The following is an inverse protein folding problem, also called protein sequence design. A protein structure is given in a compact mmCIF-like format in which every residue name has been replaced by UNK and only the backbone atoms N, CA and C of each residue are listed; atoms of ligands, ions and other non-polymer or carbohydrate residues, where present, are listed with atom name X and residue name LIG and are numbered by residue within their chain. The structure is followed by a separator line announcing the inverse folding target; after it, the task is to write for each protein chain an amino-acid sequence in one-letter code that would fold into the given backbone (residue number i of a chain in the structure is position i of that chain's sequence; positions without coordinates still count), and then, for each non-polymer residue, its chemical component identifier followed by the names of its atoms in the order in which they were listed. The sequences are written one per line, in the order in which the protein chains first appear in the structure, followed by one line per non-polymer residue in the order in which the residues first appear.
data_IF_872326815728
#
_entry.id   IF_872326815728
#
_cell.length_a   1.000
_cell.length_b   1.000
_cell.length_c   1.000
_cell.angle_alpha   90.00
_cell.angle_beta   90.00
_cell.angle_gamma   90.00
#
_symmetry.space_group_name_H-M   'P 1'
#
loop_
_entity.id
_entity.type
_entity.pdbx_description
1 polymer ?
#
# COMPACT_ATOMS: atom_id res chain seq x y z
N UNK A 1 15.43 -18.22 -17.05
CA UNK A 1 15.14 -17.75 -16.24
C UNK A 1 13.89 -17.79 -15.82
N UNK A 2 12.97 -18.93 -14.95
CA UNK A 2 11.76 -19.57 -14.89
C UNK A 2 10.95 -18.25 -14.37
N UNK A 3 9.66 -18.20 -15.18
CA UNK A 3 8.91 -16.50 -15.11
C UNK A 3 8.49 -16.67 -13.79
N UNK A 4 9.11 -15.60 -13.03
CA UNK A 4 8.50 -15.48 -11.37
C UNK A 4 7.04 -14.66 -11.78
N UNK A 5 6.45 -15.50 -10.72
CA UNK A 5 4.98 -14.97 -10.96
C UNK A 5 4.48 -14.27 -9.14
N UNK A 6 3.67 -13.31 -9.02
CA UNK A 6 3.68 -12.59 -8.34
C UNK A 6 1.56 -12.65 -8.08
N UNK A 7 1.28 -12.80 -7.03
CA UNK A 7 0.07 -12.54 -6.87
C UNK A 7 -0.26 -11.42 -6.90
N UNK A 8 -1.05 -11.16 -7.87
CA UNK A 8 -1.81 -9.80 -8.46
C UNK A 8 -3.19 -9.69 -7.50
N UNK A 9 -3.50 -8.85 -6.79
CA UNK A 9 -4.95 -8.78 -6.09
C UNK A 9 -5.72 -7.80 -7.43
N UNK A 10 -5.35 -6.93 -7.52
CA UNK A 10 -5.86 -5.45 -8.26
C UNK A 10 -4.70 -4.53 -9.44
N UNK A 11 -5.24 -4.87 -10.62
CA UNK A 11 -4.50 -3.59 -11.85
C UNK A 11 -5.93 -2.53 -11.33
N UNK A 12 -5.65 -1.37 -10.90
CA UNK A 12 -6.46 -0.10 -11.47
C UNK A 12 -5.44 0.68 -12.35
N UNK A 13 -6.45 0.76 -13.42
CA UNK A 13 -5.57 1.06 -14.93
C UNK A 13 -5.81 2.57 -14.98
N UNK A 14 -6.49 3.40 -14.07
CA UNK A 14 -6.03 4.72 -14.49
C UNK A 14 -6.26 5.20 -13.11
N UNK A 15 -5.50 6.00 -12.43
CA UNK A 15 -5.18 6.31 -10.70
C UNK A 15 -4.38 7.64 -10.96
N UNK A 16 -4.89 8.49 -10.05
CA UNK A 16 -4.53 10.29 -9.82
C UNK A 16 -4.23 10.24 -8.37
N UNK A 17 -4.19 9.59 -7.40
CA UNK A 17 -4.15 8.94 -6.33
C UNK A 17 -2.99 8.72 -5.86
N UNK A 18 -2.25 7.48 -6.72
CA UNK A 18 -1.37 7.00 -6.65
C UNK A 18 -0.21 7.41 -6.75
N UNK A 19 0.63 8.61 -6.61
CA UNK A 19 1.47 9.30 -6.99
C UNK A 19 1.32 10.46 -8.08
N UNK A 20 2.18 11.33 -8.47
CA UNK A 20 2.08 12.34 -9.34
C UNK A 20 1.59 12.00 -11.00
N UNK A 21 0.46 12.38 -11.51
CA UNK A 21 0.00 11.93 -12.80
C UNK A 21 -0.83 11.31 -12.71
N UNK A 22 -1.14 10.89 -13.88
CA UNK A 22 -2.11 9.70 -14.17
C UNK A 22 -1.05 8.39 -14.34
N UNK A 23 -1.43 7.19 -13.21
CA UNK A 23 -0.71 6.10 -13.12
C UNK A 23 -1.44 4.70 -13.19
N UNK A 24 -0.87 3.83 -13.62
CA UNK A 24 -1.43 2.01 -13.47
C UNK A 24 -1.20 1.75 -12.28
N UNK A 25 -2.12 1.42 -11.41
CA UNK A 25 -1.45 1.02 -9.76
C UNK A 25 -1.71 -0.62 -9.86
N UNK A 26 -0.84 -1.43 -9.42
CA UNK A 26 -0.50 -2.39 -9.39
C UNK A 26 -0.44 -2.93 -7.84
N UNK A 27 -1.66 -3.66 -7.28
CA UNK A 27 -1.88 -4.02 -6.27
C UNK A 27 -1.85 -5.68 -5.56
N UNK A 28 -0.75 -5.94 -5.34
CA UNK A 28 -0.15 -6.96 -4.66
C UNK A 28 -1.01 -7.59 -3.29
N UNK A 29 -0.95 -9.31 -3.29
CA UNK A 29 -1.20 -9.93 -1.82
C UNK A 29 -0.37 -10.33 -1.50
N UNK A 30 -0.34 -9.82 -0.13
CA UNK A 30 0.35 -10.29 1.06
C UNK A 30 0.87 -9.26 2.19
N UNK A 31 0.99 -9.26 2.89
CA UNK A 31 1.68 -7.92 4.05
C UNK A 31 1.85 -8.58 5.15
N UNK A 32 3.65 -8.15 5.84
CA UNK A 32 3.65 -8.92 6.66
C UNK A 32 2.95 -7.87 8.24
N UNK A 33 2.48 -7.15 7.72
CA UNK A 33 1.85 -5.73 8.96
C UNK A 33 0.26 -6.35 8.90
N UNK A 34 -0.07 -6.05 10.25
CA UNK A 34 -1.67 -6.00 10.37
C UNK A 34 -1.95 -4.69 10.96
N UNK A 35 -2.00 -3.61 9.98
CA UNK A 35 -2.55 -2.98 10.79
C UNK A 35 -3.91 -2.54 10.74
N UNK A 36 -4.40 -2.00 12.17
CA UNK A 36 -5.59 -1.81 13.01
C UNK A 36 -6.66 -0.62 11.69
N UNK A 37 -5.89 -0.32 11.24
CA UNK A 37 -6.70 0.86 10.41
C UNK A 37 -6.37 0.60 8.40
N UNK A 38 -6.47 -0.67 8.22
CA UNK A 38 -6.13 -1.31 6.94
C UNK A 38 -7.02 -0.96 6.34
N UNK A 39 -7.31 -0.13 4.95
CA UNK A 39 -8.48 0.25 4.06
C UNK A 39 -8.62 -1.39 3.39
N UNK A 40 -7.95 -2.22 3.40
CA UNK A 40 -7.60 -3.26 2.15
C UNK A 40 -7.54 -4.47 3.11
N UNK A 41 -8.26 -4.77 4.07
CA UNK A 41 -7.80 -5.79 4.61
C UNK A 41 -7.45 -7.47 4.21
N UNK A 42 -8.48 -7.31 3.36
CA UNK A 42 -8.37 -8.06 2.01
C UNK A 42 -6.78 -8.68 1.79
N UNK A 43 -6.08 -7.88 0.93
CA UNK A 43 -5.31 -7.96 1.09
C UNK A 43 -3.71 -8.36 2.19
N UNK A 44 -4.12 -9.00 3.12
CA UNK A 44 -3.24 -8.88 4.13
C UNK A 44 -2.30 -10.76 4.20
N UNK A 45 -3.63 -11.56 3.90
CA UNK A 45 -2.88 -12.84 3.86
C UNK A 45 -3.44 -13.24 3.05
N UNK A 46 -2.69 -14.84 2.60
CA UNK A 46 -2.93 -15.39 1.05
C UNK A 46 -4.17 -16.21 1.91
N UNK A 47 -4.77 -16.35 0.59
CA UNK A 47 -6.18 -17.69 0.77
C UNK A 47 -5.42 -19.11 0.93
N UNK A 48 -6.24 -19.27 2.51
CA UNK A 48 -5.92 -20.54 2.88
C UNK A 48 -7.00 -21.88 2.61
N UNK A 49 -7.94 -21.52 1.34
CA UNK A 49 -8.91 -22.25 0.82
C UNK A 49 -9.79 -23.49 2.11
N UNK A 50 -9.71 -22.08 2.83
CA UNK A 50 -10.98 -22.97 3.89
C UNK A 50 -12.69 -22.99 3.04
N UNK A 51 -12.98 -22.84 2.55
CA UNK A 51 -14.14 -22.61 1.42
C UNK A 51 -15.45 -21.74 1.75
N UNK A 52 -15.47 -20.93 2.90
CA UNK A 52 -16.42 -20.39 3.59
C UNK A 52 -17.64 -19.25 1.99
N UNK A 53 -15.98 -18.52 1.14
CA UNK A 53 -16.70 -18.19 0.39
C UNK A 53 -17.04 -18.38 -0.59
N UNK A 54 -16.60 -19.96 -1.01
CA UNK A 54 -17.15 -20.71 -2.23
C UNK A 54 -18.91 -21.39 -1.61
N UNK A 55 -19.31 -21.14 0.00
CA UNK A 55 -20.76 -21.11 -0.15
C UNK A 55 -21.52 -20.40 0.00
N UNK A 56 -21.21 -19.17 0.18
CA UNK A 56 -21.66 -17.73 -0.11
C UNK A 56 -21.48 -17.31 -1.26
N UNK A 57 -20.97 -17.47 -2.11
CA UNK A 57 -21.04 -16.96 -3.86
C UNK A 57 -21.88 -16.71 -4.47
N UNK A 58 -22.84 -15.97 -4.61
CA UNK A 58 -24.47 -15.78 -5.13
C UNK A 58 -24.68 -16.18 -6.77
N UNK A 59 -23.37 -16.64 -7.37
CA UNK A 59 -23.20 -16.38 -8.72
C UNK A 59 -22.51 -17.96 -9.21
N UNK A 60 -22.18 -18.78 -8.11
CA UNK A 60 -21.02 -19.70 -8.05
C UNK A 60 -19.62 -19.34 -9.09
N UNK A 61 -19.18 -17.92 -8.77
CA UNK A 61 -17.62 -17.54 -9.20
C UNK A 61 -16.35 -18.34 -8.38
N UNK A 62 -17.00 -18.80 -7.51
CA UNK A 62 -15.86 -19.50 -6.52
C UNK A 62 -15.76 -21.23 -6.30
N UNK A 63 -14.92 -21.86 -6.47
CA UNK A 63 -15.21 -23.01 -6.60
C UNK A 63 -13.81 -23.60 -5.74
N UNK A 64 -13.80 -25.18 -5.73
CA UNK A 64 -12.21 -25.89 -5.81
C UNK A 64 -12.13 -26.52 -6.86
N UNK A 65 -10.42 -26.13 -7.08
CA UNK A 65 -9.82 -27.02 -8.08
C UNK A 65 -9.94 -28.79 -7.46
N UNK A 66 -9.28 -29.72 -8.27
CA UNK A 66 -8.68 -30.47 -8.20
C UNK A 66 -7.39 -31.20 -6.83
N UNK A 67 -7.22 -30.03 -6.65
CA UNK A 67 -6.19 -30.23 -5.46
C UNK A 67 -6.94 -29.61 -3.95
N UNK A 68 -8.01 -29.16 -4.14
CA UNK A 68 -8.72 -28.53 -2.84
C UNK A 68 -8.47 -27.15 -2.64
N UNK A 69 -7.73 -26.51 -3.57
CA UNK A 69 -7.89 -25.01 -3.88
C UNK A 69 -9.26 -24.33 -4.26
N UNK A 70 -9.25 -23.09 -3.52
CA UNK A 70 -10.37 -22.02 -4.15
C UNK A 70 -9.97 -21.16 -5.43
N UNK A 71 -10.42 -21.49 -6.22
CA UNK A 71 -10.22 -20.81 -7.49
C UNK A 71 -11.07 -20.06 -8.00
N UNK A 72 -11.31 -19.10 -8.31
CA UNK A 72 -11.68 -17.79 -9.18
C UNK A 72 -12.24 -17.40 -10.19
N UNK A 73 -13.58 -17.75 -10.85
CA UNK A 73 -13.76 -17.64 -12.36
C UNK A 73 -14.16 -16.09 -12.47
N UNK A 74 -13.04 -15.35 -13.29
CA UNK A 74 -13.36 -13.98 -12.90
C UNK A 74 -14.70 -13.60 -14.45
N UNK A 75 -15.26 -14.23 -15.20
CA UNK A 75 -15.97 -14.07 -16.28
C UNK A 75 -17.06 -14.17 -15.12
N UNK A 76 -17.21 -15.23 -14.93
CA UNK A 76 -18.88 -15.13 -13.81
C UNK A 76 -19.16 -14.39 -12.38
N UNK A 77 -17.76 -13.51 -12.18
CA UNK A 77 -17.70 -12.54 -10.92
C UNK A 77 -18.63 -11.38 -11.07
N UNK A 78 -19.52 -10.93 -10.65
CA UNK A 78 -20.21 -9.86 -10.57
C UNK A 78 -19.51 -8.40 -9.23
N UNK A 79 -18.43 -9.09 -8.91
CA UNK A 79 -18.15 -7.77 -7.96
C UNK A 79 -18.38 -7.53 -6.92
N UNK A 80 -19.61 -8.31 -6.54
CA UNK A 80 -20.34 -8.49 -5.15
C UNK A 80 -19.80 -7.68 -3.68
N UNK A 81 -17.83 -8.23 -3.37
CA UNK A 81 -17.65 -8.25 -2.06
C UNK A 81 -18.20 -8.96 -1.41
N UNK A 82 -19.10 -10.23 -1.36
CA UNK A 82 -19.85 -11.13 -0.55
C UNK A 82 -17.94 -12.00 -0.10
N UNK A 83 -17.39 -12.50 -1.02
CA UNK A 83 -16.35 -13.33 -0.58
C UNK A 83 -15.57 -12.89 0.48
N UNK A 84 -15.50 -11.14 0.38
CA UNK A 84 -14.46 -10.48 1.21
C UNK A 84 -14.84 -10.13 2.51
N UNK A 85 -16.27 -10.09 2.57
CA UNK A 85 -17.02 -10.14 3.44
C UNK A 85 -17.52 -11.26 4.34
N UNK A 86 -16.78 -12.43 3.83
CA UNK A 86 -17.16 -13.72 4.37
C UNK A 86 -15.87 -14.29 5.17
N UNK A 87 -14.61 -13.60 4.25
CA UNK A 87 -13.53 -14.15 4.76
C UNK A 87 -13.16 -13.87 6.25
N UNK A 88 -12.92 -14.59 7.13
CA UNK A 88 -12.35 -14.36 8.41
C UNK A 88 -10.39 -14.26 8.39
N UNK A 89 -10.19 -14.58 7.30
CA UNK A 89 -8.87 -14.79 7.41
C UNK A 89 -7.92 -13.75 6.83
N UNK A 90 -8.44 -12.23 6.94
CA UNK A 90 -7.82 -11.33 6.07
C UNK A 90 -7.51 -11.40 4.59
N UNK A 91 -7.52 -12.09 3.97
CA UNK A 91 -7.43 -12.53 2.31
C UNK A 91 -8.47 -12.28 1.56
N UNK A 92 -8.06 -12.54 -0.02
CA UNK A 92 -8.95 -12.40 -0.88
C UNK A 92 -9.23 -13.81 -1.84
N UNK A 93 -9.79 -14.26 -2.02
CA UNK A 93 -9.70 -15.58 -3.26
C UNK A 93 -9.28 -14.80 -4.97
N UNK A 94 -9.64 -13.84 -4.88
CA UNK A 94 -9.74 -13.06 -6.07
C UNK A 94 -8.35 -12.76 -6.71
N UNK A 95 -7.32 -13.43 -6.28
CA UNK A 95 -5.75 -13.01 -7.05
C UNK A 95 -5.48 -14.00 -8.10
N UNK A 96 -4.78 -13.31 -9.21
CA UNK A 96 -3.81 -13.94 -9.94
C UNK A 96 -2.53 -13.85 -9.74
N UNK A 97 -2.29 -14.97 -10.42
CA UNK A 97 -0.76 -15.15 -10.07
C UNK A 97 -0.17 -14.70 -11.50
N UNK A 98 0.33 -13.73 -11.62
CA UNK A 98 0.85 -13.21 -13.02
C UNK A 98 2.47 -13.10 -12.95
N UNK A 99 2.66 -13.03 -14.34
CA UNK A 99 3.80 -12.93 -14.76
C UNK A 99 4.38 -11.72 -15.20
N UNK A 100 5.67 -11.04 -15.18
CA UNK A 100 5.69 -9.74 -15.92
C UNK A 100 5.57 -9.27 -16.93
N UNK A 101 5.54 -10.63 -17.68
CA UNK A 101 4.56 -10.11 -18.89
C UNK A 101 3.14 -10.58 -19.37
N UNK A 102 2.16 -11.11 -17.98
CA UNK A 102 0.77 -10.50 -18.08
C UNK A 102 0.19 -8.93 -17.47
N UNK A 103 1.27 -8.75 -16.59
CA UNK A 103 1.61 -7.18 -16.29
C UNK A 103 1.90 -6.18 -16.68
N UNK A 104 2.66 -6.65 -18.05
CA UNK A 104 3.00 -5.89 -18.90
C UNK A 104 1.36 -5.44 -19.90
N UNK A 105 1.34 -6.65 -20.51
CA UNK A 105 -0.16 -6.35 -21.25
C UNK A 105 -0.91 -5.26 -21.18
N UNK A 106 -1.51 -5.94 -19.68
CA UNK A 106 -2.08 -4.41 -19.47
C UNK A 106 -2.05 -3.27 -19.01
N UNK A 107 -0.18 -3.22 -18.91
CA UNK A 107 0.09 -2.06 -18.76
C UNK A 107 0.56 -1.08 -20.36
N UNK A 108 0.34 -1.82 -21.15
CA UNK A 108 1.10 -1.45 -22.71
C UNK A 108 -0.60 -0.94 -23.23
N UNK A 109 -1.64 -1.91 -22.44
CA UNK A 109 -3.21 -0.85 -22.77
C UNK A 109 -3.30 0.46 -22.57
N UNK A 110 -2.78 1.03 -21.11
CA UNK A 110 -3.02 1.67 -21.09
C UNK A 110 -1.45 2.79 -21.05
N UNK A 111 -0.92 2.50 -21.89
CA UNK A 111 0.62 3.12 -21.74
C UNK A 111 0.49 5.02 -22.12
N UNK A 112 -0.15 4.72 -23.49
CA UNK A 112 -0.22 5.87 -24.21
C UNK A 112 -0.52 7.50 -22.88
N UNK A 113 -1.95 6.76 -22.01
CA UNK A 113 -2.14 7.86 -21.09
C UNK A 113 -1.23 8.10 -20.21
N UNK A 114 -0.48 7.29 -19.33
CA UNK A 114 -0.26 7.47 -18.17
C UNK A 114 1.26 8.01 -18.35
N UNK A 115 1.26 8.35 -17.17
CA UNK A 115 2.77 9.06 -16.72
C UNK A 115 3.87 8.12 -16.02
N UNK A 116 3.38 6.90 -15.59
CA UNK A 116 4.21 5.96 -15.18
C UNK A 116 2.72 4.87 -13.97
N UNK A 117 3.88 4.13 -13.54
CA UNK A 117 3.05 2.84 -12.98
C UNK A 117 3.21 3.23 -11.29
N UNK A 118 2.38 2.79 -10.58
CA UNK A 118 2.88 2.84 -8.64
C UNK A 118 2.37 0.98 -8.11
N UNK A 119 3.48 0.58 -7.66
CA UNK A 119 3.31 -0.75 -7.33
C UNK A 119 2.64 -0.57 -5.76
N UNK A 120 1.85 -1.24 -5.08
CA UNK A 120 1.06 -1.24 -3.78
C UNK A 120 0.55 -2.28 -3.35
N UNK A 121 -0.48 -2.76 -2.18
CA UNK A 121 -1.46 -3.23 -2.16
C UNK A 121 -1.31 -4.04 -0.82
N UNK A 122 -0.99 -5.01 -0.72
CA UNK A 122 -0.60 -5.65 1.03
C UNK A 122 0.80 -4.80 1.03
N UNK A 123 1.70 -5.17 1.03
CA UNK A 123 3.07 -5.09 0.36
C UNK A 123 4.06 -5.61 -0.71
N UNK A 124 3.92 -4.73 -1.81
CA UNK A 124 4.51 -5.04 -3.04
C UNK A 124 6.22 -5.53 -2.99
N UNK A 125 6.49 -4.93 -1.93
CA UNK A 125 7.86 -4.73 -1.51
C UNK A 125 8.83 -6.80 -1.51
N UNK A 126 7.59 -7.24 -0.76
CA UNK A 126 7.67 -8.53 -0.70
C UNK A 126 8.41 -9.43 -2.17
N UNK A 127 7.79 -8.93 -3.04
CA UNK A 127 8.46 -9.25 -4.57
C UNK A 127 9.16 -8.77 -4.80
N UNK A 128 9.98 -8.06 -4.53
CA UNK A 128 11.48 -7.10 -4.94
C UNK A 128 11.98 -7.83 -6.13
N UNK A 129 12.07 -9.11 -6.66
CA UNK A 129 12.87 -9.69 -7.88
C UNK A 129 11.37 -9.48 -8.87
N UNK A 130 10.35 -9.52 -8.34
CA UNK A 130 9.57 -9.55 -9.24
C UNK A 130 9.00 -8.20 -9.92
N UNK A 131 9.04 -7.34 -9.18
CA UNK A 131 9.13 -5.34 -9.27
C UNK A 131 10.43 -4.93 -9.89
N UNK A 132 11.91 -5.50 -9.87
CA UNK A 132 13.16 -5.03 -10.58
C UNK A 132 12.74 -5.75 -11.70
N UNK A 133 12.26 -6.82 -12.06
CA UNK A 133 12.44 -7.08 -13.55
C UNK A 133 11.07 -6.31 -14.13
N UNK A 134 10.08 -6.04 -13.75
CA UNK A 134 8.71 -5.48 -13.98
C UNK A 134 8.88 -4.04 -14.50
N UNK A 135 9.84 -2.89 -13.33
CA UNK A 135 10.15 -1.82 -13.40
C UNK A 135 11.54 -1.54 -14.54
N UNK A 136 12.37 -2.53 -14.82
CA UNK A 136 13.26 -2.72 -15.92
C UNK A 136 11.98 -2.51 -17.45
N UNK A 137 11.34 -3.52 -17.27
CA UNK A 137 10.09 -3.31 -19.14
C UNK A 137 9.51 -2.39 -18.62
N UNK A 138 9.31 -1.78 -17.83
CA UNK A 138 8.34 -0.53 -17.89
C UNK A 138 9.23 0.36 -18.27
N UNK A 139 10.44 0.30 -17.93
CA UNK A 139 11.50 1.59 -18.20
C UNK A 139 11.72 1.80 -19.64
N UNK A 140 11.54 0.89 -20.04
CA UNK A 140 11.98 0.69 -22.06
C UNK A 140 10.69 1.53 -22.48
N UNK A 141 9.49 1.68 -22.03
CA UNK A 141 8.49 2.50 -22.29
C UNK A 141 8.49 4.08 -21.98
N UNK A 142 9.49 4.33 -21.38
CA UNK A 142 10.20 5.97 -20.90
C UNK A 142 9.11 6.09 -19.68
N UNK A 143 8.05 5.05 -18.95
CA UNK A 143 7.45 5.30 -17.54
C UNK A 143 8.45 5.29 -16.61
N UNK A 144 7.85 5.99 -16.02
CA UNK A 144 7.46 5.79 -14.07
C UNK A 144 7.45 4.92 -13.44
N UNK A 145 8.18 4.54 -12.49
CA UNK A 145 7.90 3.48 -11.43
C UNK A 145 8.25 3.63 -10.20
N UNK A 146 7.30 3.82 -9.24
CA UNK A 146 6.89 4.24 -7.72
C UNK A 146 6.58 3.27 -7.04
N UNK A 147 7.18 2.91 -5.75
CA UNK A 147 7.02 2.46 -5.11
C UNK A 147 6.00 2.66 -4.05
N UNK A 148 4.78 2.31 -3.32
CA UNK A 148 4.42 2.84 -2.07
C UNK A 148 4.35 1.55 -1.37
N UNK A 149 5.13 1.51 -0.08
CA UNK A 149 5.59 0.47 0.66
C UNK A 149 5.33 1.20 2.03
N UNK A 150 5.09 0.03 3.24
CA UNK A 150 4.91 0.53 4.31
C UNK A 150 6.08 0.48 5.48
N UNK A 151 7.27 0.48 4.47
CA UNK A 151 8.63 0.16 5.34
C UNK A 151 9.05 -0.60 5.95
N UNK A 152 8.14 -2.42 5.49
CA UNK A 152 8.62 -3.42 6.23
C UNK A 152 9.96 -4.21 5.21
N UNK A 153 10.33 -3.55 4.12
CA UNK A 153 11.31 -3.79 3.63
C UNK A 153 12.79 -3.48 3.46
N UNK A 154 13.92 -3.80 3.84
CA UNK A 154 15.13 -3.13 4.25
C UNK A 154 15.43 -2.68 2.69
N UNK A 155 15.49 -1.42 2.39
CA UNK A 155 15.80 -1.16 1.38
C UNK A 155 17.68 -1.01 1.08
N UNK A 156 18.18 -0.66 2.49
CA UNK A 156 19.43 -0.92 2.74
C UNK A 156 20.36 -1.99 1.95
N UNK A 157 19.80 -3.19 2.78
CA UNK A 157 19.87 -4.37 2.37
C UNK A 157 19.85 -5.06 0.96
N UNK A 158 19.38 -4.56 0.45
CA UNK A 158 19.11 -4.76 -0.88
C UNK A 158 18.58 -3.20 -1.60
N UNK A 159 19.58 -2.61 -2.34
CA UNK A 159 18.92 -1.51 -2.97
C UNK A 159 18.69 -1.42 -4.19
N UNK A 160 18.64 -2.92 -5.16
CA UNK A 160 18.52 -2.71 -6.53
C UNK A 160 17.29 -2.22 -7.00
N UNK A 161 16.16 -2.29 -6.38
CA UNK A 161 14.93 -1.60 -6.43
C UNK A 161 14.83 -0.31 -6.71
N UNK A 162 15.83 0.23 -5.62
CA UNK A 162 16.15 2.11 -6.31
C UNK A 162 16.89 2.32 -7.51
N UNK A 163 17.53 1.16 -8.31
CA UNK A 163 17.94 1.82 -9.08
C UNK A 163 17.23 2.07 -10.72
N UNK A 164 16.06 1.07 -10.27
CA UNK A 164 15.13 1.05 -11.67
C UNK A 164 14.14 1.80 -11.18
N UNK A 165 13.76 2.20 -9.93
CA UNK A 165 12.46 2.81 -9.62
C UNK A 165 12.68 4.39 -9.80
N UNK A 166 11.57 5.41 -9.69
CA UNK A 166 12.19 7.02 -9.19
C UNK A 166 12.37 7.02 -7.76
N UNK A 167 11.49 6.38 -6.91
CA UNK A 167 12.02 6.31 -5.81
C UNK A 167 10.37 5.95 -4.61
N UNK A 168 10.69 5.87 -3.22
CA UNK A 168 9.50 5.39 -2.53
C UNK A 168 8.76 5.99 -2.26
N UNK A 169 7.24 6.31 -1.79
CA UNK A 169 6.72 6.48 -1.04
C UNK A 169 6.06 5.89 0.57
N UNK A 170 6.90 6.56 1.19
CA UNK A 170 7.08 5.71 2.07
C UNK A 170 5.96 5.94 3.79
N UNK A 171 5.16 5.15 4.03
CA UNK A 171 4.67 5.28 5.15
C UNK A 171 5.06 5.29 6.65
N UNK A 172 4.61 6.37 7.53
CA UNK A 172 5.40 6.78 8.59
C UNK A 172 4.44 7.15 9.54
N UNK A 173 3.74 6.05 9.94
CA UNK A 173 2.36 5.80 10.69
C UNK A 173 2.34 6.20 12.21
N UNK A 174 3.61 5.84 12.84
CA UNK A 174 3.61 6.34 14.30
C UNK A 174 5.45 5.94 14.38
N UNK A 175 5.61 7.22 15.66
CA UNK A 175 6.91 7.21 15.79
C UNK A 175 7.12 6.93 17.46
N UNK A 176 6.17 6.92 18.17
CA UNK A 176 5.42 6.32 19.49
C UNK A 176 5.76 4.64 19.52
N UNK A 177 7.02 4.07 20.07
CA UNK A 177 6.89 2.79 20.21
C UNK A 177 6.02 1.85 20.28
N UNK A 178 4.79 2.28 21.65
CA UNK A 178 3.91 1.04 22.39
C UNK A 178 2.62 1.74 20.95
N UNK A 179 2.59 2.50 20.35
CA UNK A 179 1.60 3.36 19.73
C UNK A 179 1.41 2.63 18.47
N UNK A 180 2.56 2.10 17.96
CA UNK A 180 3.47 2.21 16.69
C UNK A 180 2.74 0.12 16.75
N UNK A 181 3.49 0.04 17.51
CA UNK A 181 3.35 -1.78 17.82
C UNK A 181 1.65 -2.11 17.93
N UNK A 182 0.97 -1.23 18.70
CA UNK A 182 -0.46 -1.38 18.83
C UNK A 182 -1.12 -0.93 17.71
N UNK A 183 -0.65 -0.04 16.72
CA UNK A 183 -1.35 0.28 15.45
C UNK A 183 -0.99 -0.68 13.98
N UNK A 184 -0.20 -1.46 14.42
CA UNK A 184 0.51 -1.97 13.04
C UNK A 184 0.88 -3.53 13.56
N UNK A 185 1.28 -3.45 14.76
CA UNK A 185 1.96 -4.99 15.47
C UNK A 185 3.11 -5.76 14.79
N UNK A 186 3.96 -4.70 14.71
CA UNK A 186 5.49 -4.73 14.60
C UNK A 186 5.93 -3.80 14.86
N UNK A 187 7.38 -3.97 14.80
CA UNK A 187 8.23 -2.60 15.40
C UNK A 187 8.65 -1.57 14.32
N UNK A 188 8.99 -0.43 14.76
CA UNK A 188 9.07 0.70 14.13
C UNK A 188 10.61 0.81 13.56
N UNK A 189 11.52 0.26 14.11
CA UNK A 189 12.83 0.84 13.67
C UNK A 189 13.46 0.89 11.54
N UNK A 190 12.43 -0.58 11.74
CA UNK A 190 12.93 -0.62 10.41
C UNK A 190 12.19 0.33 9.19
N UNK A 191 11.44 1.11 9.89
CA UNK A 191 10.07 1.90 9.16
C UNK A 191 11.27 3.24 9.14
N UNK A 192 11.72 3.57 11.00
CA UNK A 192 12.62 4.62 10.73
C UNK A 192 13.64 4.72 10.17
N UNK A 193 14.64 3.21 10.16
CA UNK A 193 16.00 3.47 9.11
C UNK A 193 15.73 3.70 7.92
N UNK A 194 14.38 3.13 6.98
CA UNK A 194 14.30 3.28 5.51
C UNK A 194 14.21 4.66 5.40
N UNK A 195 13.43 5.47 6.60
CA UNK A 195 12.88 6.75 6.13
C UNK A 195 14.66 7.67 6.17
N UNK A 196 15.61 7.49 6.60
CA UNK A 196 16.60 8.17 7.16
C UNK A 196 17.63 7.63 5.97
N UNK A 197 17.44 6.40 5.50
CA UNK A 197 18.28 5.29 4.45
C UNK A 197 17.95 5.48 2.88
N UNK A 198 16.40 6.00 2.73
CA UNK A 198 15.58 6.35 1.49
C UNK A 198 15.97 8.23 1.51
N UNK A 199 16.40 8.89 2.79
CA UNK A 199 16.36 10.25 2.17
C UNK A 199 17.85 10.72 1.89
N UNK A 200 18.98 9.67 2.61
CA UNK A 200 20.16 9.91 2.08
C UNK A 200 20.90 9.52 0.64
N UNK A 201 20.24 8.66 0.44
CA UNK A 201 20.26 8.41 -1.42
C UNK A 201 19.06 9.18 -2.28
N UNK A 202 18.69 9.54 -2.08
CA UNK A 202 17.53 10.47 -2.16
C UNK A 202 16.41 9.94 -3.18
N UNK A 203 16.09 8.55 -2.75
CA UNK A 203 15.07 8.09 -3.20
C UNK A 203 13.43 8.30 -2.83
N UNK A 204 13.52 8.95 -1.43
CA UNK A 204 11.99 9.10 -0.74
C UNK A 204 11.12 10.19 -1.75
N UNK A 205 10.61 9.76 -2.22
CA UNK A 205 9.56 10.29 -3.18
C UNK A 205 8.60 11.24 -2.45
N UNK A 206 7.94 10.28 -1.38
CA UNK A 206 7.07 10.89 -0.37
C UNK A 206 6.79 10.61 0.68
N UNK A 207 6.62 11.52 2.00
CA UNK A 207 6.07 10.34 2.98
C UNK A 207 4.60 10.22 3.75
N UNK A 208 4.17 9.52 4.06
CA UNK A 208 2.55 9.54 4.73
C UNK A 208 2.31 9.18 6.12
N UNK A 209 1.70 10.18 6.28
CA UNK A 209 1.28 10.02 7.57
C UNK A 209 -0.16 10.55 8.08
N UNK A 210 -1.17 9.19 8.86
CA UNK A 210 -2.21 9.12 9.47
C UNK A 210 -2.02 9.73 10.44
N UNK A 211 -3.27 10.97 10.00
CA UNK A 211 -3.80 11.97 11.72
C UNK A 211 -5.23 11.01 12.35
N UNK A 212 -4.98 10.15 13.13
CA UNK A 212 -6.26 10.00 14.02
C UNK A 212 -6.69 10.86 15.00
N UNK A 213 -8.16 10.98 14.82
CA UNK A 213 -9.07 11.14 15.97
C UNK A 213 -8.37 11.40 17.39
N UNK A 214 -8.54 12.62 18.28
CA UNK A 214 -8.26 12.53 19.79
C UNK A 214 -7.15 11.46 20.39
N UNK A 215 -5.93 11.56 19.19
CA UNK A 215 -4.66 11.18 19.69
C UNK A 215 -3.64 12.66 19.76
N UNK A 216 -4.08 13.14 19.98
CA UNK A 216 -3.01 15.00 19.92
C UNK A 216 -1.60 14.61 19.86
N UNK A 217 -1.21 13.43 20.68
CA UNK A 217 0.24 13.60 21.26
C UNK A 217 0.38 12.76 20.17
N UNK A 218 0.03 11.66 19.63
CA UNK A 218 0.58 10.66 18.87
C UNK A 218 1.11 11.14 17.78
N UNK A 219 0.05 11.85 16.96
CA UNK A 219 0.11 12.83 16.20
C UNK A 219 0.99 13.82 15.47
N UNK A 220 1.14 14.54 16.77
CA UNK A 220 2.34 15.47 17.00
C UNK A 220 3.68 15.13 17.09
N UNK A 221 4.14 14.06 18.17
CA UNK A 221 5.74 13.42 17.76
C UNK A 221 5.57 12.99 16.55
N UNK A 222 5.12 12.34 15.75
CA UNK A 222 4.92 11.63 14.44
C UNK A 222 5.50 12.48 13.21
N UNK A 223 4.36 13.93 13.69
CA UNK A 223 4.56 14.69 12.63
C UNK A 223 5.86 15.57 12.39
N UNK A 224 5.99 16.05 14.14
CA UNK A 224 7.26 16.54 14.09
C UNK A 224 8.79 15.68 13.41
N UNK A 225 8.23 14.60 14.21
CA UNK A 225 10.28 13.95 13.80
C UNK A 225 10.15 13.60 12.76
N UNK A 226 8.95 13.08 11.64
CA UNK A 226 9.29 13.51 10.11
C UNK A 226 9.79 14.60 9.38
N UNK A 227 8.58 15.81 9.79
CA UNK A 227 8.78 16.90 9.18
C UNK A 227 10.68 17.35 9.66
N UNK A 228 11.16 17.50 10.68
CA UNK A 228 12.13 17.87 11.12
C UNK A 228 13.36 17.13 10.47
N UNK A 229 12.79 15.91 9.75
CA UNK A 229 14.16 14.88 9.14
C UNK A 229 14.15 15.52 7.67
N UNK A 230 12.80 15.22 6.91
CA UNK A 230 12.61 15.69 5.44
C UNK A 230 12.54 16.97 4.87
N UNK A 231 12.38 17.67 5.76
CA UNK A 231 12.54 19.33 5.67
C UNK A 231 11.43 19.64 4.15
N UNK A 232 12.33 20.21 3.25
CA UNK A 232 11.76 20.53 1.50
C UNK A 232 12.06 19.29 0.55
N UNK A 233 12.81 18.10 1.09
CA UNK A 233 13.40 17.46 0.24
C UNK A 233 12.73 16.57 -0.62
N UNK A 234 11.17 15.82 0.15
CA UNK A 234 10.24 15.70 -0.56
C UNK A 234 8.79 15.91 -0.34
N UNK A 235 8.21 15.38 -0.64
CA UNK A 235 6.32 15.46 -0.33
C UNK A 235 5.87 15.00 0.99
N UNK A 236 5.06 15.41 1.87
CA UNK A 236 4.56 15.40 2.69
C UNK A 236 2.97 14.96 3.10
N UNK A 237 2.74 13.72 2.81
CA UNK A 237 1.18 14.13 2.54
C UNK A 237 0.41 13.83 3.91
N UNK A 238 -0.50 14.46 4.61
CA UNK A 238 -0.71 14.06 5.72
C UNK A 238 -2.18 13.70 5.78
N UNK A 239 -2.36 12.46 5.76
CA UNK A 239 -3.71 11.79 5.71
C UNK A 239 -4.83 11.64 7.04
N UNK A 240 -6.04 12.41 6.13
CA UNK A 240 -7.06 12.19 7.35
C UNK A 240 -7.36 10.34 7.30
N UNK A 241 -7.39 9.92 8.78
CA UNK A 241 -8.29 8.96 8.94
C UNK A 241 -9.82 8.57 8.54
N UNK A 242 -9.63 7.82 7.94
CA UNK A 242 -11.15 7.23 7.42
C UNK A 242 -11.53 5.73 7.22
N UNK A 243 -12.66 5.72 8.34
CA UNK A 243 -13.26 4.52 8.75
C UNK A 243 -13.54 3.70 7.35
N UNK A 244 -14.35 4.24 6.55
CA UNK A 244 -14.29 3.49 5.14
C UNK A 244 -13.01 2.22 4.59
N UNK A 245 -13.78 1.34 4.89
CA UNK A 245 -12.59 -0.48 4.31
C UNK A 245 -11.87 -0.94 5.85
N UNK A 246 -11.80 -0.25 6.91
CA UNK A 246 -11.70 -0.48 8.02
C UNK A 246 -12.57 -1.65 8.80
N UNK A 247 -11.82 -2.72 9.16
CA UNK A 247 -12.87 -3.61 10.42
C UNK A 247 -13.42 -2.70 11.65
N UNK A 248 -14.91 -3.66 11.51
CA UNK A 248 -15.66 -2.60 12.38
C UNK A 248 -15.15 -2.99 13.58
N UNK A 249 -14.85 -3.86 14.19
CA UNK A 249 -14.08 -3.73 15.43
C UNK A 249 -12.78 -2.92 15.84
N UNK A 250 -12.13 -2.51 14.47
CA UNK A 250 -10.77 -1.69 14.77
C UNK A 250 -11.54 -0.30 14.35
N UNK A 251 -12.66 0.25 14.04
CA UNK A 251 -13.71 1.50 13.73
C UNK A 251 -13.80 1.91 15.23
N UNK A 252 -14.18 1.14 16.22
CA UNK A 252 -14.76 1.40 17.62
C UNK A 252 -13.69 1.23 18.41
N UNK A 253 -12.56 1.35 17.57
CA UNK A 253 -11.13 1.38 18.65
C UNK A 253 -10.57 3.08 18.26
N UNK A 254 -10.45 3.10 17.08
CA UNK A 254 -9.91 4.30 16.00
C UNK A 254 -10.49 5.23 15.96
N UNK A 255 -11.64 5.36 15.51
CA UNK A 255 -12.94 6.22 15.20
C UNK A 255 -13.98 5.88 14.54
N UNK A 256 -15.24 6.01 14.65
CA UNK A 256 -16.06 5.68 13.42
C UNK A 256 -16.25 7.15 12.55
N UNK A 257 -15.79 7.99 12.08
CA UNK A 257 -15.71 9.26 11.57
C UNK A 257 -14.37 9.69 10.70
N UNK A 258 -14.85 10.15 9.90
CA UNK A 258 -13.40 10.67 8.96
C UNK A 258 -13.17 11.68 9.93
N UNK A 259 -11.52 11.90 10.02
CA UNK A 259 -10.81 12.88 10.61
C UNK A 259 -11.50 14.14 9.67
N UNK A 260 -11.64 15.31 10.80
CA UNK A 260 -12.21 16.49 10.31
C UNK A 260 -10.60 17.08 9.69
N UNK A 261 -11.10 17.45 8.52
CA UNK A 261 -10.05 18.52 7.54
C UNK A 261 -9.37 19.47 8.21
N UNK A 262 -10.01 20.77 9.25
CA UNK A 262 -9.17 21.48 9.84
C UNK A 262 -8.36 20.86 11.29
N UNK A 263 -9.14 19.51 11.58
CA UNK A 263 -7.85 19.51 12.35
C UNK A 263 -6.57 18.34 12.22
N UNK A 264 -6.98 17.40 11.00
CA UNK A 264 -5.41 17.82 10.10
C UNK A 264 -4.83 18.61 9.49
N UNK A 265 -5.49 19.69 9.10
CA UNK A 265 -4.67 21.29 8.65
C UNK A 265 -3.70 21.42 9.68
N UNK A 266 -4.08 21.51 11.01
CA UNK A 266 -3.27 22.11 12.29
C UNK A 266 -1.98 21.15 12.20
N UNK A 267 -1.46 19.81 11.85
CA UNK A 267 -0.66 19.30 11.36
C UNK A 267 0.03 19.30 9.99
N UNK A 268 -0.39 19.83 9.11
CA UNK A 268 0.05 20.00 7.88
C UNK A 268 0.94 20.96 8.58
N UNK A 269 0.30 22.04 8.96
CA UNK A 269 0.93 23.74 9.00
C UNK A 269 2.05 23.47 10.72
N UNK A 270 2.00 22.79 11.13
CA UNK A 270 2.72 22.13 12.17
C UNK A 270 3.67 21.66 10.99
N UNK A 271 3.65 20.90 10.52
CA UNK A 271 4.83 20.63 9.22
C UNK A 271 5.65 21.32 8.66
N UNK A 272 4.92 22.11 7.91
CA UNK A 272 5.49 23.27 7.55
C UNK A 272 6.42 24.04 8.39
N UNK A 273 6.00 24.27 9.41
CA UNK A 273 6.56 25.36 10.48
C UNK A 273 7.69 24.98 10.93
N UNK A 274 8.04 23.43 10.84
CA UNK A 274 9.39 22.71 11.60
C UNK A 274 10.23 22.40 10.37
N UNK A 275 9.58 23.22 8.68
CA UNK A 275 10.74 22.81 7.62
C UNK A 275 10.44 21.95 6.45
N UNK A 276 9.25 21.19 6.50
CA UNK A 276 8.36 20.56 5.74
C UNK A 276 7.44 21.61 4.78
N UNK A 277 8.23 22.25 3.96
CA UNK A 277 7.12 23.40 3.42
C UNK A 277 6.62 22.42 1.72
N UNK A 278 6.66 21.01 1.38
CA UNK A 278 5.86 20.29 0.69
C UNK A 278 5.14 19.62 1.89
N UNK A 279 4.02 19.86 2.77
CA UNK A 279 3.47 19.23 3.64
C UNK A 279 1.82 19.81 3.22
N UNK A 280 0.99 18.77 3.06
CA UNK A 280 -0.42 19.11 2.52
C UNK A 280 -0.99 17.60 3.00
N UNK A 281 -2.12 18.28 3.55
CA UNK A 281 -3.65 17.36 3.74
C UNK A 281 -4.64 17.04 2.25
N UNK A 282 -4.80 15.09 2.99
CA UNK A 282 -5.78 14.54 1.81
C UNK A 282 -6.77 13.66 2.61
#
# INVERSE_FOLDING_TARGET
MENSKAPVNKIIHFSNVDGPGNRTSVFFQGCPFNCRFCHNPETIKMCISCGACVKTCPVGALSFDAQGKVVWDDKKCVRCDTCLKTCQHSSSPRIKWMTVADVMQQINRTAPYITGITTSGGECTQYNEFLIELFKEVGKLGKTCLIDSNGSFDFEKDPRILEVSQGVMLDVKAVDEDWHKWLIGYDRELVLKNLDYLLSVGKLYEVRTLIFPDRDKENEETVSYVARRIQDKCFYKIIRYRPFGVREEMQKQLGEFTTDERYAQKYADLAVSLGASKAYVV
#
